data_IF_437585974657
#
_entry.id   IF_437585974657
#
_cell.length_a   1.000
_cell.length_b   1.000
_cell.length_c   1.000
_cell.angle_alpha   90.00
_cell.angle_beta   90.00
_cell.angle_gamma   90.00
#
_symmetry.space_group_name_H-M   'P 1'
#
loop_
_entity.id
_entity.type
_entity.pdbx_description
1 polymer ?
#
# COMPACT_ATOMS: atom_id res chain seq x y z
N UNK A 1 20.39 2.55 12.64
CA UNK A 1 18.85 2.93 12.58
C UNK A 1 18.21 2.66 11.16
N UNK A 2 17.04 2.09 10.72
CA UNK A 2 16.26 2.25 9.81
C UNK A 2 15.75 3.02 8.74
N UNK A 3 15.94 3.79 7.57
CA UNK A 3 15.22 4.75 7.01
C UNK A 3 14.03 3.80 6.13
N UNK A 4 13.57 4.49 6.42
CA UNK A 4 11.65 4.19 5.50
C UNK A 4 11.25 5.08 4.94
N UNK A 5 10.29 4.83 3.60
CA UNK A 5 10.22 5.67 2.91
C UNK A 5 8.57 4.68 2.52
N UNK A 6 7.08 5.48 2.90
CA UNK A 6 6.08 4.73 2.30
C UNK A 6 5.64 5.90 1.44
N UNK A 7 5.01 5.23 -0.20
CA UNK A 7 4.60 5.96 -1.31
C UNK A 7 3.08 5.44 -1.11
N UNK A 8 2.33 6.29 -1.48
CA UNK A 8 0.26 5.83 -2.00
C UNK A 8 0.79 6.42 -3.32
N UNK A 9 -0.01 5.69 -3.97
CA UNK A 9 -0.06 5.53 -5.60
C UNK A 9 -1.92 5.35 -5.25
N UNK A 10 -2.35 5.70 -6.46
CA UNK A 10 -3.93 5.75 -6.68
C UNK A 10 -3.79 4.55 -7.30
N UNK A 11 -5.29 3.71 -7.18
CA UNK A 11 -5.50 2.44 -7.87
C UNK A 11 -4.82 2.16 -9.77
N UNK A 12 -5.77 3.24 -9.97
CA UNK A 12 -5.15 3.08 -11.92
C UNK A 12 -4.00 2.93 -11.98
N UNK A 13 -3.12 4.07 -11.29
CA UNK A 13 -1.75 4.44 -11.37
C UNK A 13 -0.89 3.09 -11.00
N UNK A 14 -1.31 2.57 -10.05
CA UNK A 14 -0.73 1.00 -9.27
C UNK A 14 -0.88 -0.01 -10.40
N UNK A 15 -1.99 -0.26 -10.81
CA UNK A 15 -2.68 -1.04 -11.99
C UNK A 15 -1.97 -1.40 -13.29
N UNK A 16 -1.47 0.49 -13.74
CA UNK A 16 -0.63 0.46 -14.75
C UNK A 16 0.69 0.22 -14.80
N UNK A 17 1.34 0.54 -13.77
CA UNK A 17 3.03 0.60 -12.78
C UNK A 17 3.07 -1.16 -12.71
N UNK A 18 2.26 -1.80 -12.42
CA UNK A 18 2.22 -3.22 -11.69
C UNK A 18 1.72 -4.25 -12.60
N UNK A 19 0.86 -4.06 -13.50
CA UNK A 19 -0.18 -4.90 -14.37
C UNK A 19 0.83 -5.93 -14.82
N UNK A 20 2.05 -5.43 -15.14
CA UNK A 20 3.39 -6.80 -16.05
C UNK A 20 4.14 -7.26 -14.85
N UNK A 21 3.87 -6.91 -13.97
CA UNK A 21 5.33 -7.13 -12.66
C UNK A 21 4.60 -8.69 -11.74
N UNK A 22 3.84 -8.52 -11.96
CA UNK A 22 3.44 -9.65 -10.77
C UNK A 22 2.26 -10.30 -11.13
N UNK A 23 2.54 -11.58 -11.61
CA UNK A 23 1.55 -12.72 -12.33
C UNK A 23 0.94 -13.41 -10.97
N UNK A 24 1.85 -13.72 -9.48
CA UNK A 24 1.22 -14.48 -8.19
C UNK A 24 2.39 -13.85 -7.68
N UNK A 25 2.02 -13.54 -6.46
CA UNK A 25 2.99 -13.36 -5.19
C UNK A 25 3.81 -14.56 -4.86
N UNK A 26 4.63 -14.50 -4.01
CA UNK A 26 5.66 -15.30 -2.93
C UNK A 26 4.60 -16.53 -2.42
N UNK A 27 2.92 -15.96 -1.75
CA UNK A 27 2.15 -17.57 -1.95
C UNK A 27 1.14 -17.69 -2.19
N UNK A 28 1.75 -17.75 -3.96
CA UNK A 28 1.10 -18.76 -5.09
C UNK A 28 -0.26 -17.97 -5.72
N UNK A 29 -0.57 -16.43 -5.03
CA UNK A 29 -1.95 -15.89 -5.37
C UNK A 29 -2.03 -14.85 -6.11
N UNK A 30 -2.84 -14.23 -6.82
CA UNK A 30 -2.74 -13.30 -7.95
C UNK A 30 -3.27 -12.02 -6.45
N UNK A 31 -2.69 -11.49 -6.80
CA UNK A 31 -2.73 -9.89 -5.87
C UNK A 31 -3.24 -8.70 -7.17
N UNK A 32 -4.08 -8.83 -7.92
CA UNK A 32 -4.39 -7.70 -8.96
C UNK A 32 -4.95 -8.19 -9.92
N UNK A 33 -5.80 -9.42 -10.68
CA UNK A 33 -6.35 -9.71 -11.28
C UNK A 33 -7.72 -10.66 -10.29
N UNK A 34 -8.98 -9.78 -10.15
CA UNK A 34 -9.95 -10.16 -10.35
C UNK A 34 -10.45 -10.50 -8.33
N UNK A 35 -9.41 -10.17 -7.45
CA UNK A 35 -9.95 -10.50 -6.22
C UNK A 35 -9.19 -10.51 -4.83
N UNK A 36 -8.96 -9.35 -4.41
CA UNK A 36 -9.03 -9.09 -3.09
C UNK A 36 -7.51 -7.17 -2.99
N UNK A 37 -8.72 -6.70 -3.44
CA UNK A 37 -7.67 -5.16 -3.36
C UNK A 37 -7.85 -5.23 -2.25
N UNK A 38 -6.48 -4.41 -1.44
CA UNK A 38 -6.58 -4.01 -0.16
C UNK A 38 -6.72 -2.84 0.00
N UNK A 39 -7.79 -2.00 0.32
CA UNK A 39 -8.04 -1.23 0.23
C UNK A 39 -7.37 -0.19 1.48
N UNK A 40 -6.39 1.06 0.93
CA UNK A 40 -5.76 1.61 1.93
C UNK A 40 -6.76 2.52 2.83
N UNK A 41 -7.10 1.91 3.76
CA UNK A 41 -8.33 2.66 4.84
C UNK A 41 -7.33 2.37 6.33
N UNK A 42 -7.72 3.63 7.08
CA UNK A 42 -7.66 3.49 8.63
C UNK A 42 -7.59 1.87 9.14
N UNK A 43 -8.96 1.26 9.00
CA UNK A 43 -8.87 -0.06 9.65
C UNK A 43 -7.97 -1.40 8.84
N UNK A 44 -7.62 -1.43 7.91
CA UNK A 44 -6.35 -2.08 6.78
C UNK A 44 -5.26 -1.63 7.52
N UNK A 45 -4.52 -0.44 7.98
CA UNK A 45 -3.55 -0.20 8.65
C UNK A 45 -3.41 -0.80 9.83
N UNK A 46 -4.68 -0.79 10.80
CA UNK A 46 -5.19 -1.06 12.07
C UNK A 46 -4.76 -2.86 12.18
N UNK A 47 -5.52 -3.15 11.09
CA UNK A 47 -4.27 -4.97 11.31
C UNK A 47 -3.39 -5.19 10.61
N UNK A 48 -2.36 -4.22 10.56
CA UNK A 48 -1.01 -4.88 10.39
C UNK A 48 0.03 -4.78 11.39
N UNK A 49 -0.70 -4.16 12.74
CA UNK A 49 -0.23 -3.53 13.91
C UNK A 49 0.32 -5.00 14.85
N UNK A 50 -0.12 -5.95 14.24
CA UNK A 50 0.99 -7.16 15.00
C UNK A 50 2.25 -7.64 13.71
N UNK A 51 1.98 -7.10 12.61
CA UNK A 51 2.80 -7.20 11.32
C UNK A 51 4.08 -6.53 11.28
N UNK A 52 4.02 -5.36 11.72
CA UNK A 52 4.77 -4.03 11.11
C UNK A 52 5.46 -3.38 12.32
N UNK A 53 6.85 -3.20 12.13
CA UNK A 53 7.75 -2.17 13.01
C UNK A 53 6.44 -1.05 13.46
N UNK A 54 6.72 -0.76 15.27
CA UNK A 54 6.04 0.85 15.28
C UNK A 54 6.55 1.98 14.05
N UNK A 55 8.24 2.10 13.48
CA UNK A 55 7.90 2.99 12.31
C UNK A 55 6.89 3.05 11.11
N UNK A 56 7.33 1.27 10.85
CA UNK A 56 6.47 1.25 9.59
C UNK A 56 4.84 1.42 9.44
N UNK A 57 4.22 2.04 10.59
CA UNK A 57 2.85 1.67 11.35
C UNK A 57 3.10 3.37 11.21
N UNK A 58 3.81 4.20 12.09
CA UNK A 58 4.14 5.44 11.83
C UNK A 58 3.55 6.28 10.52
N UNK A 59 4.60 5.56 9.65
CA UNK A 59 4.35 5.94 8.11
C UNK A 59 3.01 6.00 7.19
N UNK A 60 2.43 4.84 7.81
CA UNK A 60 1.25 4.14 6.96
C UNK A 60 0.42 5.39 7.80
N UNK A 61 0.42 5.70 8.85
CA UNK A 61 -0.58 6.30 9.34
C UNK A 61 -0.52 7.93 9.27
N UNK A 62 0.44 8.55 8.87
CA UNK A 62 0.99 9.55 8.66
C UNK A 62 0.57 9.98 7.11
N UNK A 63 0.79 8.69 6.22
CA UNK A 63 0.40 8.88 4.61
C UNK A 63 -1.32 9.17 4.52
N UNK A 64 -1.78 7.88 5.57
CA UNK A 64 -3.53 7.74 5.31
C UNK A 64 -4.03 9.34 6.19
N UNK A 65 -3.45 9.88 6.66
CA UNK A 65 -3.46 11.47 7.13
C UNK A 65 -3.64 12.58 5.79
N UNK A 66 -2.68 11.86 5.36
CA UNK A 66 -1.80 13.37 4.44
C UNK A 66 -2.94 12.63 2.78
N UNK A 67 -3.48 11.70 2.44
CA UNK A 67 -3.44 11.14 1.26
C UNK A 67 -4.56 11.86 0.48
N UNK A 68 -5.52 12.87 1.11
CA UNK A 68 -5.99 14.14 0.40
C UNK A 68 -5.28 15.11 0.31
N UNK A 69 -4.04 15.30 0.61
CA UNK A 69 -3.15 16.55 -0.42
C UNK A 69 -2.08 15.79 -0.70
N UNK A 70 -2.24 14.82 -1.16
CA UNK A 70 -0.93 14.48 -2.47
C UNK A 70 -1.27 14.19 -3.79
N UNK A 71 -0.57 15.18 -4.41
CA UNK A 71 -0.46 15.86 -5.76
C UNK A 71 -1.16 14.89 -6.17
N UNK A 72 -2.17 14.81 -7.20
CA UNK A 72 -2.76 13.68 -8.50
C UNK A 72 -1.43 13.67 -9.94
N UNK A 73 -0.44 14.49 -9.96
CA UNK A 73 0.49 13.84 -10.51
C UNK A 73 2.10 13.60 -9.90
N UNK A 74 2.27 12.30 -10.08
CA UNK A 74 3.67 11.80 -10.65
C UNK A 74 3.48 10.72 -11.47
#
# INVERSE_FOLDING_TARGET
MQQLTVAVLDAPVFDRLFAGMVAVNDEGRVVGRGGRHIPFTAEAIRRLDPRLSANGLTLLHRAWRARDVLPAHL
#
